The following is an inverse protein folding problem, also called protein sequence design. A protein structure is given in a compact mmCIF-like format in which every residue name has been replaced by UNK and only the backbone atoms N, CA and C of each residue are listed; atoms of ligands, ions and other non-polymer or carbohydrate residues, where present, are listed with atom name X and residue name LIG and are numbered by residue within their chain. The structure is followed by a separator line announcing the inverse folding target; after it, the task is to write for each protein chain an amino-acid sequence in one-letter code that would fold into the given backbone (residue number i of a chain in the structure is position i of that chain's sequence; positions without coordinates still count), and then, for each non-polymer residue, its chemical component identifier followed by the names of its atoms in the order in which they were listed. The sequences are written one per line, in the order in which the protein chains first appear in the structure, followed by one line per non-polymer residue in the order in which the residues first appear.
data_IF_049686644864
#
_entry.id   IF_049686644864
#
_cell.length_a   1.000
_cell.length_b   1.000
_cell.length_c   1.000
_cell.angle_alpha   90.00
_cell.angle_beta   90.00
_cell.angle_gamma   90.00
#
_symmetry.space_group_name_H-M   'P 1'
#
loop_
_entity.id
_entity.type
_entity.pdbx_description
1 polymer ?
#
# COMPACT_ATOMS: atom_id res chain seq x y z
N UNK A 1 -17.89 18.88 -25.85
CA UNK A 1 -18.23 18.16 -23.79
C UNK A 1 -17.93 16.45 -24.60
N UNK A 2 -16.73 16.65 -23.67
CA UNK A 2 -15.96 15.24 -23.95
C UNK A 2 -16.81 13.45 -23.24
N UNK A 3 -18.24 13.68 -23.78
CA UNK A 3 -18.78 12.28 -23.26
C UNK A 3 -18.49 11.88 -21.94
N UNK A 4 -18.25 12.11 -20.91
CA UNK A 4 -17.76 11.45 -19.44
C UNK A 4 -18.82 12.11 -18.24
N UNK A 5 -19.90 11.97 -18.71
CA UNK A 5 -21.26 12.85 -17.40
C UNK A 5 -20.77 11.84 -16.30
N UNK A 6 -21.17 10.34 -16.46
CA UNK A 6 -21.29 9.25 -15.86
C UNK A 6 -20.04 9.30 -14.74
N UNK A 7 -18.87 10.07 -14.88
CA UNK A 7 -18.06 10.24 -14.33
C UNK A 7 -18.07 10.87 -12.74
N UNK A 8 -17.64 10.06 -12.19
CA UNK A 8 -17.93 11.07 -10.94
C UNK A 8 -16.94 11.69 -9.85
N UNK A 9 -17.08 12.38 -8.81
CA UNK A 9 -15.56 13.36 -8.71
C UNK A 9 -16.11 13.20 -6.97
N UNK A 10 -14.62 12.66 -6.77
CA UNK A 10 -14.61 12.42 -5.34
C UNK A 10 -13.71 13.93 -4.76
N UNK A 11 -13.72 14.17 -3.87
CA UNK A 11 -12.77 15.34 -3.20
C UNK A 11 -12.96 15.50 -1.91
N UNK A 12 -12.14 15.97 -0.74
CA UNK A 12 -10.74 16.29 -1.63
C UNK A 12 -9.09 15.17 -1.20
N UNK A 13 -9.54 14.22 -0.95
CA UNK A 13 -8.39 13.25 -0.76
C UNK A 13 -7.52 13.46 0.57
N UNK A 14 -7.56 14.35 1.38
CA UNK A 14 -7.20 15.22 2.92
C UNK A 14 -7.85 14.75 3.96
N UNK A 15 -7.17 16.22 4.64
CA UNK A 15 -8.76 15.90 5.98
C UNK A 15 -10.28 16.23 5.10
N UNK A 16 -11.64 16.36 6.08
CA UNK A 16 -12.82 16.50 6.26
C UNK A 16 -12.61 18.27 5.85
N UNK A 17 -11.70 18.65 6.49
CA UNK A 17 -12.50 20.45 5.90
C UNK A 17 -10.88 20.65 4.84
N UNK A 18 -11.24 21.56 4.33
CA UNK A 18 -11.98 22.88 4.18
C UNK A 18 -13.43 21.94 3.08
N UNK A 19 -13.15 21.18 2.82
CA UNK A 19 -14.41 20.95 1.47
C UNK A 19 -15.40 20.26 1.96
N UNK A 20 -16.13 20.01 3.31
CA UNK A 20 -17.58 19.83 3.72
C UNK A 20 -17.85 21.32 4.27
N UNK A 21 -17.00 22.55 4.52
CA UNK A 21 -17.35 23.60 4.71
C UNK A 21 -17.62 24.40 3.44
N UNK A 22 -16.92 24.20 2.27
CA UNK A 22 -16.74 24.80 0.96
C UNK A 22 -18.52 24.06 0.24
N UNK A 23 -18.56 23.18 0.33
CA UNK A 23 -19.55 22.55 0.06
C UNK A 23 -21.51 23.07 0.21
N UNK A 24 -20.79 23.16 1.41
CA UNK A 24 -22.30 24.04 2.52
C UNK A 24 -22.36 24.86 2.15
N UNK A 25 -21.33 26.12 1.40
CA UNK A 25 -21.30 27.36 1.36
C UNK A 25 -21.58 27.83 -0.58
N UNK A 26 -21.13 26.64 -1.45
CA UNK A 26 -21.27 26.55 -2.64
C UNK A 26 -22.18 26.13 -3.39
N UNK A 27 -22.78 26.20 -4.20
CA UNK A 27 -24.37 24.93 -4.33
C UNK A 27 -23.39 24.35 -5.63
N UNK A 28 -22.26 25.40 -6.46
CA UNK A 28 -22.25 24.93 -8.18
C UNK A 28 -20.92 23.69 -7.39
N UNK A 29 -19.79 24.10 -6.67
CA UNK A 29 -19.60 23.05 -6.32
C UNK A 29 -19.74 22.34 -5.26
N UNK A 30 -20.59 21.85 -4.41
CA UNK A 30 -22.00 20.68 -4.29
C UNK A 30 -22.47 20.47 -5.59
N UNK A 31 -23.05 20.60 -6.44
CA UNK A 31 -23.47 20.22 -7.78
C UNK A 31 -22.81 19.32 -8.50
N UNK A 32 -21.38 19.26 -7.87
CA UNK A 32 -19.71 18.82 -9.02
C UNK A 32 -19.36 17.70 -8.73
N UNK A 33 -19.64 17.76 -7.55
CA UNK A 33 -19.08 16.47 -6.10
C UNK A 33 -20.12 15.62 -5.89
N UNK A 34 -19.81 14.42 -5.97
CA UNK A 34 -19.87 13.16 -5.69
C UNK A 34 -20.41 12.71 -4.10
N UNK A 35 -18.91 12.38 -3.84
CA UNK A 35 -18.32 12.38 -2.81
C UNK A 35 -17.73 12.79 -2.27
N UNK A 36 -17.24 12.97 -0.70
CA UNK A 36 -16.35 13.64 0.33
C UNK A 36 -15.38 12.19 0.80
N UNK A 37 -14.37 12.18 0.51
CA UNK A 37 -12.93 11.46 0.66
C UNK A 37 -12.25 12.22 1.24
N UNK A 38 -11.93 11.38 2.18
CA UNK A 38 -11.25 12.01 3.59
C UNK A 38 -9.88 10.38 3.82
N UNK A 39 -8.84 11.17 4.82
CA UNK A 39 -7.61 10.23 4.92
C UNK A 39 -7.26 10.13 6.28
N UNK A 40 -7.48 8.86 6.40
CA UNK A 40 -7.28 8.52 8.02
C UNK A 40 -7.95 8.71 9.14
N UNK A 41 -9.49 8.93 8.96
CA UNK A 41 -10.26 9.74 9.77
C UNK A 41 -10.73 9.74 11.09
N UNK A 42 -10.02 7.70 11.82
CA UNK A 42 -9.74 7.76 12.85
C UNK A 42 -11.24 7.54 13.49
N UNK A 43 -12.06 6.95 12.86
CA UNK A 43 -13.44 6.22 12.37
C UNK A 43 -14.45 7.32 12.54
N UNK A 44 -14.08 9.01 12.88
CA UNK A 44 -14.36 9.97 12.93
C UNK A 44 -15.21 11.26 11.55
N UNK A 45 -16.20 11.26 11.52
CA UNK A 45 -16.76 12.57 10.30
C UNK A 45 -17.10 13.92 11.27
N UNK A 46 -17.18 14.92 10.48
CA UNK A 46 -17.21 16.23 11.07
C UNK A 46 -18.89 16.74 10.87
N UNK A 47 -19.41 17.23 11.80
CA UNK A 47 -21.41 18.29 11.47
C UNK A 47 -21.18 18.22 10.17
N UNK A 48 -20.39 19.12 9.39
CA UNK A 48 -20.69 20.02 7.93
C UNK A 48 -20.65 18.71 7.14
N UNK A 49 -20.10 17.54 6.97
CA UNK A 49 -19.55 16.83 6.44
C UNK A 49 -21.16 15.58 6.53
N UNK A 50 -21.80 15.51 7.61
CA UNK A 50 -23.00 15.28 7.42
C UNK A 50 -23.92 15.76 7.26
N UNK A 51 -24.13 17.20 7.22
CA UNK A 51 -25.32 18.52 6.57
C UNK A 51 -24.77 18.84 4.75
N UNK A 52 -23.87 18.04 4.54
CA UNK A 52 -24.02 17.48 2.96
C UNK A 52 -24.78 16.84 2.21
N UNK A 53 -25.25 15.78 3.05
CA UNK A 53 -25.76 14.90 2.70
C UNK A 53 -24.95 13.79 1.21
N UNK A 54 -23.91 14.08 1.43
CA UNK A 54 -22.55 13.26 0.24
C UNK A 54 -22.47 12.06 0.87
N UNK A 55 -22.18 11.38 -0.21
CA UNK A 55 -21.56 10.14 0.53
C UNK A 55 -19.90 10.36 1.17
N UNK A 56 -19.79 9.94 2.28
CA UNK A 56 -18.62 10.03 3.11
C UNK A 56 -17.73 8.83 2.76
N UNK A 57 -16.62 8.60 2.46
CA UNK A 57 -15.05 7.66 2.29
C UNK A 57 -14.27 7.91 2.94
N UNK A 58 -13.86 6.77 3.51
CA UNK A 58 -12.54 7.14 3.77
C UNK A 58 -11.51 6.59 2.88
N UNK A 59 -11.34 7.78 2.29
CA UNK A 59 -10.62 7.24 0.63
C UNK A 59 -8.94 6.62 0.85
N UNK A 60 -8.25 7.13 1.95
CA UNK A 60 -7.40 6.26 2.18
C UNK A 60 -7.27 5.99 3.98
N UNK A 61 -7.13 4.54 4.12
CA UNK A 61 -7.13 4.05 5.45
C UNK A 61 -5.48 3.18 5.51
N UNK A 62 -5.81 2.58 6.56
CA UNK A 62 -4.97 1.27 6.95
C UNK A 62 -3.58 1.87 6.64
N UNK A 63 -2.64 1.81 6.04
CA UNK A 63 -1.00 2.29 5.93
C UNK A 63 -0.42 1.48 7.12
N UNK A 64 -0.90 0.14 7.48
CA UNK A 64 0.10 -0.05 8.80
C UNK A 64 0.72 -1.68 8.58
N UNK A 65 1.75 -2.02 9.17
CA UNK A 65 2.28 -3.29 8.51
C UNK A 65 1.42 -4.80 8.69
N UNK A 66 1.33 -5.07 8.20
CA UNK A 66 0.92 -6.37 7.55
C UNK A 66 0.70 -7.69 7.97
N UNK A 67 0.92 -7.51 9.82
CA UNK A 67 1.13 -8.62 10.93
C UNK A 67 -0.42 -8.53 11.31
N UNK A 68 -0.49 -9.65 12.00
CA UNK A 68 -1.60 -9.34 13.25
C UNK A 68 -2.43 -8.26 13.89
N UNK A 69 -1.67 -7.19 14.30
CA UNK A 69 -1.51 -5.88 14.45
C UNK A 69 -2.54 -4.78 13.65
N UNK A 70 -1.89 -4.87 12.34
CA UNK A 70 -2.38 -4.48 11.27
C UNK A 70 -3.72 -4.89 11.24
N UNK A 71 -3.67 -6.30 11.12
CA UNK A 71 -5.23 -6.93 11.01
C UNK A 71 -5.83 -6.63 11.63
N UNK A 72 -5.90 -6.41 13.22
CA UNK A 72 -6.65 -6.09 13.95
C UNK A 72 -7.42 -4.66 14.05
N UNK A 73 -6.01 -3.52 13.34
CA UNK A 73 -6.58 -2.25 12.94
C UNK A 73 -7.89 -2.23 11.53
N UNK A 74 -7.09 -3.28 10.63
CA UNK A 74 -8.52 -3.24 9.55
C UNK A 74 -9.33 -3.68 9.95
N UNK A 75 -9.54 -4.87 10.76
CA UNK A 75 -10.86 -5.60 11.08
C UNK A 75 -11.86 -4.29 12.15
N UNK A 76 -11.08 -3.83 12.87
CA UNK A 76 -11.74 -2.50 13.26
C UNK A 76 -12.71 -1.29 12.61
N UNK A 77 -11.43 -0.72 12.06
CA UNK A 77 -11.80 0.60 10.95
C UNK A 77 -13.01 -0.15 10.25
N UNK A 78 -12.67 -1.02 9.80
CA UNK A 78 -13.88 -1.52 8.29
C UNK A 78 -15.22 -1.43 9.12
N UNK A 79 -16.00 -1.75 9.82
CA UNK A 79 -16.91 -1.99 10.93
C UNK A 79 -16.94 -0.38 11.44
N UNK A 80 -16.31 0.26 12.59
CA UNK A 80 -16.17 1.53 12.90
C UNK A 80 -16.01 2.54 12.20
N UNK A 81 -15.48 2.27 10.72
CA UNK A 81 -15.60 4.13 9.65
C UNK A 81 -17.32 4.36 9.69
N UNK A 82 -18.25 2.88 9.43
CA UNK A 82 -19.71 3.25 9.29
C UNK A 82 -20.43 3.85 10.66
N UNK A 83 -19.94 2.76 11.89
CA UNK A 83 -20.75 2.99 13.47
C UNK A 83 -20.26 4.49 13.61
N UNK A 84 -19.34 5.10 13.21
CA UNK A 84 -18.75 6.29 14.09
C UNK A 84 -18.71 7.09 13.10
N UNK A 85 -18.67 7.39 11.77
CA UNK A 85 -18.30 8.36 10.69
C UNK A 85 -19.65 8.06 9.89
N UNK A 86 -20.12 7.49 10.07
CA UNK A 86 -21.26 7.08 8.43
C UNK A 86 -20.59 7.00 6.91
N UNK A 87 -19.27 6.43 7.27
CA UNK A 87 -18.19 6.23 6.17
C UNK A 87 -18.69 5.14 5.51
N UNK A 88 -19.30 5.38 4.24
CA UNK A 88 -19.67 3.79 3.13
C UNK A 88 -18.91 3.41 2.59
N UNK A 89 -17.79 3.35 2.34
CA UNK A 89 -16.20 3.46 1.70
C UNK A 89 -14.97 3.08 2.74
N UNK A 90 -14.38 2.56 2.78
CA UNK A 90 -12.82 2.24 3.16
C UNK A 90 -11.94 1.78 2.32
N UNK A 91 -10.90 2.35 2.01
CA UNK A 91 -9.98 2.14 0.58
C UNK A 91 -8.54 1.97 2.12
N UNK A 92 -8.12 0.53 2.04
CA UNK A 92 -7.01 0.27 2.10
C UNK A 92 -5.93 0.79 1.47
N UNK A 93 -4.39 2.07 1.93
CA UNK A 93 -3.40 2.10 1.46
C UNK A 93 -2.26 1.04 2.11
N UNK A 94 -1.84 0.20 1.58
CA UNK A 94 -1.97 -0.17 0.03
C UNK A 94 -2.24 -1.53 -0.06
N UNK A 95 -2.55 -1.83 -1.98
CA UNK A 95 -3.74 -3.03 -2.23
C UNK A 95 -2.61 -4.41 -1.77
N UNK A 96 -1.44 -4.29 -2.10
CA UNK A 96 -0.13 -5.72 -2.05
C UNK A 96 1.28 -4.79 -1.80
N UNK A 97 1.85 -5.14 -0.70
CA UNK A 97 3.89 -5.00 -0.62
C UNK A 97 4.09 -5.59 -1.68
N UNK A 98 4.16 -4.86 -3.18
CA UNK A 98 5.31 -5.21 -3.84
C UNK A 98 6.18 -4.41 -4.40
N UNK A 99 7.05 -3.43 -3.42
CA UNK A 99 8.41 -2.72 -2.82
C UNK A 99 9.09 -3.33 -2.39
N UNK A 100 10.57 -2.88 -2.49
CA UNK A 100 11.53 -3.44 -1.48
C UNK A 100 11.25 -2.83 0.28
N UNK A 101 11.01 -3.65 0.61
CA UNK A 101 10.73 -3.59 2.36
C UNK A 101 11.19 -2.64 3.15
N UNK A 102 12.59 -2.18 2.49
CA UNK A 102 13.46 -1.01 3.21
C UNK A 102 12.78 0.23 2.55
N UNK A 103 12.00 0.40 1.57
CA UNK A 103 11.71 2.31 1.48
C UNK A 103 10.41 2.39 1.97
N UNK A 104 10.23 3.47 2.27
CA UNK A 104 9.22 4.02 3.04
C UNK A 104 7.74 3.17 3.39
N UNK A 105 7.74 2.73 4.70
CA UNK A 105 6.13 2.01 4.94
C UNK A 105 5.97 0.62 4.22
N UNK A 106 7.51 0.00 4.26
CA UNK A 106 8.22 -1.48 4.29
C UNK A 106 6.33 -2.36 4.43
N UNK A 107 5.85 -3.46 3.62
CA UNK A 107 4.75 -4.17 4.14
C UNK A 107 3.98 -4.04 4.84
N UNK A 108 3.39 -2.37 4.02
CA UNK A 108 1.91 -1.70 4.62
C UNK A 108 0.85 -1.68 3.66
N UNK A 109 0.86 -3.00 3.00
CA UNK A 109 -0.24 -3.53 1.97
C UNK A 109 -0.70 -4.73 2.41
N UNK A 110 -1.77 -4.84 1.69
CA UNK A 110 -3.27 -6.34 2.86
C UNK A 110 -2.13 -7.72 2.61
N UNK A 111 -1.74 -8.26 1.44
CA UNK A 111 -0.66 -8.83 1.44
C UNK A 111 1.09 -8.46 0.86
N UNK A 112 1.89 -9.43 1.13
CA UNK A 112 2.99 -9.46 0.86
C UNK A 112 3.38 -10.19 -0.64
N UNK A 113 4.28 -9.47 -1.18
CA UNK A 113 4.75 -10.00 -2.93
C UNK A 113 6.03 -9.17 -3.62
N UNK A 114 6.81 -8.88 -2.51
CA UNK A 114 8.09 -8.38 -3.09
C UNK A 114 9.11 -9.15 -3.52
N UNK A 115 9.07 -10.20 -3.74
CA UNK A 115 10.32 -11.09 -4.37
C UNK A 115 10.03 -11.88 -5.34
N UNK A 116 10.38 -10.92 -6.68
CA UNK A 116 9.09 -11.72 -8.00
C UNK A 116 10.58 -12.67 -8.69
N UNK A 117 11.83 -12.09 -8.27
CA UNK A 117 12.88 -13.06 -8.36
C UNK A 117 12.64 -14.49 -7.54
N UNK A 118 12.02 -14.89 -6.82
CA UNK A 118 12.01 -16.10 -6.15
C UNK A 118 10.73 -16.74 -6.37
N UNK A 119 9.94 -15.92 -6.42
CA UNK A 119 8.08 -16.18 -6.71
C UNK A 119 7.24 -16.39 -5.38
N UNK A 120 8.18 -16.11 -4.62
CA UNK A 120 7.76 -16.16 -3.35
C UNK A 120 6.31 -14.68 -2.58
N UNK A 121 5.60 -15.00 -2.08
CA UNK A 121 4.29 -14.13 -1.41
C UNK A 121 3.78 -15.00 -0.10
N UNK A 122 3.40 -13.91 0.31
CA UNK A 122 2.80 -14.10 2.12
C UNK A 122 0.93 -13.68 1.94
N UNK A 123 0.43 -14.32 2.32
CA UNK A 123 -1.02 -14.34 2.27
C UNK A 123 -1.51 -13.62 3.96
N UNK A 124 -1.01 -12.64 3.88
CA UNK A 124 -1.32 -11.87 4.97
C UNK A 124 -2.61 -11.67 6.36
N UNK A 125 -2.87 -12.09 7.20
CA UNK A 125 -3.79 -11.85 8.21
C UNK A 125 -4.99 -10.74 7.69
N UNK A 126 -4.98 -9.60 6.84
CA UNK A 126 -5.63 -8.48 6.31
C UNK A 126 -6.34 -9.40 5.82
N UNK A 127 -5.74 -10.13 4.73
CA UNK A 127 -7.01 -10.45 3.24
C UNK A 127 -7.78 -11.19 3.90
N UNK A 128 -7.80 -11.94 4.94
CA UNK A 128 -8.77 -12.95 5.66
C UNK A 128 -9.60 -12.02 6.47
N UNK A 129 -9.48 -10.61 7.14
CA UNK A 129 -10.27 -9.72 7.85
C UNK A 129 -10.85 -8.70 6.47
N UNK A 130 -10.16 -8.50 5.44
CA UNK A 130 -11.08 -8.08 4.12
C UNK A 130 -12.49 -9.17 3.95
N UNK A 131 -11.67 -10.32 3.74
CA UNK A 131 -12.96 -11.45 3.06
C UNK A 131 -13.89 -11.52 4.12
N UNK A 132 -14.03 -11.25 5.29
CA UNK A 132 -15.35 -11.19 6.26
C UNK A 132 -16.42 -10.08 5.90
N UNK A 133 -16.13 -8.76 5.16
CA UNK A 133 -16.87 -8.28 4.47
C UNK A 133 -17.31 -8.04 2.80
N UNK A 134 -15.94 -8.34 2.17
CA UNK A 134 -16.30 -8.14 1.01
C UNK A 134 -16.54 -9.15 0.39
N UNK A 135 -16.69 -10.80 1.11
CA UNK A 135 -17.50 -12.06 0.16
C UNK A 135 -18.32 -11.72 0.61
N UNK A 136 -19.54 -11.15 1.14
CA UNK A 136 -20.93 -10.94 1.66
C UNK A 136 -21.41 -9.81 1.76
N UNK A 137 -21.05 -8.93 1.30
CA UNK A 137 -21.57 -7.55 0.82
C UNK A 137 -21.40 -7.10 -0.58
N UNK A 138 -22.16 -6.11 -1.29
CA UNK A 138 -21.50 -5.89 -2.61
C UNK A 138 -22.08 -4.03 -3.09
N UNK A 139 -21.27 -3.29 -3.37
CA UNK A 139 -22.03 -2.14 -3.78
C UNK A 139 -23.47 -1.96 -3.89
N UNK A 140 -24.14 -1.25 -3.39
CA UNK A 140 -25.53 -0.97 -3.52
C UNK A 140 -26.03 -1.80 -2.84
N UNK A 141 -25.77 -2.92 -0.98
CA UNK A 141 -26.40 -3.32 -0.23
C UNK A 141 -26.51 -1.74 0.51
N UNK A 142 -27.14 -2.07 1.92
CA UNK A 142 -28.04 -0.60 3.00
C UNK A 142 -27.39 -1.59 4.05
N UNK A 143 -26.62 -0.94 4.71
CA UNK A 143 -26.80 -1.08 6.60
C UNK A 143 -27.55 -0.42 7.25
N UNK A 144 -27.90 -1.68 7.83
CA UNK A 144 -29.22 -1.35 8.86
C UNK A 144 -29.24 0.04 9.61
N UNK A 145 -30.17 -0.25 10.35
CA UNK A 145 -30.40 1.29 11.12
C UNK A 145 -29.77 1.16 12.20
N UNK A 146 -29.45 -0.50 12.71
CA UNK A 146 -29.46 -1.20 13.52
C UNK A 146 -27.67 -1.63 13.88
N UNK A 147 -27.31 -0.34 13.90
CA UNK A 147 -25.69 -1.02 13.76
C UNK A 147 -25.23 -0.70 15.14
N UNK A 148 -23.97 -0.73 15.82
CA UNK A 148 -23.11 -0.05 16.88
C UNK A 148 -22.15 -0.69 17.70
N UNK A 149 -21.85 -0.14 18.91
CA UNK A 149 -21.12 -1.02 20.15
C UNK A 149 -21.43 -1.96 20.21
N UNK A 150 -20.70 -2.62 21.05
CA UNK A 150 -21.37 -4.39 22.07
C UNK A 150 -21.13 -3.65 23.03
N UNK A 151 -21.34 -4.08 24.10
CA UNK A 151 -21.75 -3.59 25.89
C UNK A 151 -20.11 -3.62 26.63
N UNK A 152 -19.57 -4.38 26.28
CA UNK A 152 -18.21 -4.47 26.63
C UNK A 152 -16.88 -4.50 25.77
N UNK A 153 -17.16 -3.56 24.70
CA UNK A 153 -15.90 -3.05 23.53
C UNK A 153 -16.21 -4.13 22.72
N UNK A 154 -15.71 -3.09 21.23
CA UNK A 154 -15.89 -4.31 19.98
C UNK A 154 -17.02 -3.42 19.43
N UNK A 155 -17.82 -3.64 18.14
CA UNK A 155 -18.58 -3.33 17.21
C UNK A 155 -18.83 -4.16 16.61
N UNK A 156 -20.83 -3.84 16.02
CA UNK A 156 -21.19 -5.00 15.08
C UNK A 156 -21.78 -3.78 13.68
N UNK A 157 -22.36 -4.36 12.36
CA UNK A 157 -22.26 -3.53 11.57
C UNK A 157 -23.65 -4.75 10.56
N UNK A 158 -24.98 -4.06 10.45
CA UNK A 158 -25.54 -5.55 9.50
C UNK A 158 -25.96 -4.97 8.37
N UNK A 159 -25.81 -5.72 7.76
CA UNK A 159 -26.28 -4.89 5.95
C UNK A 159 -27.59 -6.08 5.09
N UNK A 160 -28.16 -5.05 4.09
CA UNK A 160 -29.05 -6.27 3.72
C UNK A 160 -29.10 -5.51 1.90
N UNK A 161 -29.10 -6.72 0.97
CA UNK A 161 -29.49 -5.85 -0.62
C UNK A 161 -30.83 -5.61 -0.93
N UNK A 162 -31.91 -5.73 0.28
CA UNK A 162 -33.12 -5.55 0.06
C UNK A 162 -34.14 -6.93 -0.70
N UNK A 163 -33.31 -7.71 -1.09
CA UNK A 163 -33.91 -8.73 -1.73
C UNK A 163 -34.23 -10.15 -0.63
N UNK A 164 -33.80 -10.28 1.04
CA UNK A 164 -33.89 -10.82 1.62
C UNK A 164 -32.58 -11.17 2.24
N UNK A 165 -31.68 -11.24 1.38
CA UNK A 165 -30.08 -11.53 2.27
C UNK A 165 -30.01 -10.53 3.40
N UNK A 166 -28.82 -11.16 4.61
CA UNK A 166 -28.66 -10.91 5.31
C UNK A 166 -27.13 -10.92 5.66
N UNK A 167 -26.44 -9.87 6.40
CA UNK A 167 -25.10 -10.07 6.58
C UNK A 167 -24.70 -9.29 7.73
N UNK A 168 -23.97 -9.85 8.89
CA UNK A 168 -23.91 -9.34 10.26
C UNK A 168 -22.24 -9.32 10.27
N UNK A 169 -21.49 -8.54 10.70
CA UNK A 169 -20.15 -8.65 10.81
C UNK A 169 -19.92 -8.18 12.47
N UNK A 170 -19.31 -8.57 12.99
CA UNK A 170 -18.99 -8.41 14.24
C UNK A 170 -17.11 -8.54 14.28
N UNK A 171 -17.18 -7.30 15.22
CA UNK A 171 -15.40 -7.18 16.13
C UNK A 171 -15.06 -7.06 17.07
N UNK A 172 -14.03 -7.32 17.77
CA UNK A 172 -14.13 -7.60 19.55
C UNK A 172 -12.02 -7.37 19.48
N UNK A 173 -12.15 -5.98 18.43
CA UNK A 173 -10.18 -5.78 18.90
C UNK A 173 -9.97 -5.31 19.87
N UNK A 174 -8.81 -5.84 20.63
CA UNK A 174 -8.55 -5.27 21.61
C UNK A 174 -7.78 -3.78 21.26
N UNK A 175 -7.58 -2.61 22.04
CA UNK A 175 -6.70 -1.37 22.06
C UNK A 175 -5.00 -2.22 21.43
N UNK A 176 -4.61 -2.94 22.37
CA UNK A 176 -3.01 -3.31 22.16
C UNK A 176 -2.82 -4.24 20.83
N UNK A 177 -3.96 -4.92 20.70
CA UNK A 177 -3.79 -5.46 19.02
C UNK A 177 -4.72 -4.83 17.78
N UNK A 178 -4.97 -3.91 18.05
CA UNK A 178 -5.32 -2.66 16.53
C UNK A 178 -5.34 -1.57 16.43
N UNK A 179 -3.85 -0.77 16.56
CA UNK A 179 -3.76 0.36 16.55
C UNK A 179 -3.16 0.43 15.18
N UNK A 180 -3.64 1.26 14.51
CA UNK A 180 -3.21 2.15 13.31
C UNK A 180 -1.99 2.68 13.43
N UNK A 181 -1.63 2.83 12.14
CA UNK A 181 -0.09 4.18 12.35
C UNK A 181 -1.12 5.43 12.49
N UNK A 182 -2.01 5.88 11.76
CA UNK A 182 -2.55 6.97 12.05
C UNK A 182 -4.53 6.91 11.99
N UNK A 183 -5.00 7.62 13.27
CA UNK A 183 -3.95 8.44 13.89
C UNK A 183 -3.86 7.56 15.12
N UNK A 184 -3.16 8.08 16.03
CA UNK A 184 -3.07 7.59 17.59
C UNK A 184 -4.43 7.07 18.10
N UNK A 185 -4.33 6.12 18.58
CA UNK A 185 -5.77 5.36 19.27
C UNK A 185 -5.69 5.81 20.66
N UNK A 186 -7.12 6.25 20.38
CA UNK A 186 -7.07 6.29 22.01
C UNK A 186 -7.69 5.59 23.23
N UNK A 187 -7.12 5.12 24.07
CA UNK A 187 -7.29 4.20 25.32
C UNK A 187 -8.94 3.61 25.28
N UNK A 188 -9.22 1.98 25.01
CA UNK A 188 -10.47 1.71 25.87
C UNK A 188 -10.09 0.63 26.07
N UNK A 189 -10.88 0.12 26.58
CA UNK A 189 -10.89 -1.26 27.38
C UNK A 189 -12.42 -2.18 26.80
N UNK A 190 -11.56 -3.72 26.20
CA UNK A 190 -12.43 -4.75 25.93
C UNK A 190 -12.49 -5.73 26.42
N UNK A 191 -13.44 -6.43 26.94
CA UNK A 191 -13.84 -7.56 27.80
C UNK A 191 -14.07 -9.09 26.92
N UNK A 192 -14.22 -9.69 27.29
CA UNK A 192 -15.13 -11.12 27.17
C UNK A 192 -16.32 -11.11 27.20
N UNK A 193 -17.27 -11.15 26.58
CA UNK A 193 -18.95 -10.88 26.66
C UNK A 193 -19.63 -11.76 25.86
N UNK A 194 -20.50 -12.14 26.21
CA UNK A 194 -21.96 -12.89 25.55
C UNK A 194 -23.11 -11.66 24.57
N UNK A 195 -22.94 -12.59 23.96
CA UNK A 195 -23.86 -11.19 23.12
C UNK A 195 -24.66 -11.67 22.29
N UNK A 196 -26.39 -11.39 22.55
CA UNK A 196 -27.53 -11.87 21.78
C UNK A 196 -27.66 -10.79 21.04
N UNK A 197 -28.32 -11.48 19.29
CA UNK A 197 -28.69 -10.65 18.58
C UNK A 197 -30.16 -11.66 18.24
N UNK A 198 -31.61 -10.33 18.25
CA UNK A 198 -32.77 -10.85 18.32
C UNK A 198 -33.42 -10.26 16.72
N UNK A 199 -33.39 -11.56 15.73
CA UNK A 199 -33.75 -10.93 13.94
C UNK A 199 -35.32 -10.33 14.27
N UNK A 200 -35.65 -9.24 13.59
CA UNK A 200 -37.10 -8.62 13.71
C UNK A 200 -37.03 -8.27 12.17
N UNK A 201 -38.73 -8.10 11.85
CA UNK A 201 -39.18 -7.83 10.80
C UNK A 201 -39.02 -8.04 9.66
N UNK A 202 -38.38 -8.49 8.85
CA UNK A 202 -38.50 -9.26 7.02
C UNK A 202 -37.58 -10.38 7.69
N UNK A 203 -36.25 -10.29 8.89
CA UNK A 203 -35.52 -11.20 8.79
C UNK A 203 -35.82 -12.46 10.49
N UNK A 204 -36.99 -11.90 10.83
CA UNK A 204 -37.48 -12.93 12.05
C UNK A 204 -38.07 -14.75 11.03
N UNK A 205 -38.13 -13.94 9.57
CA UNK A 205 -38.37 -15.15 9.01
C UNK A 205 -36.98 -16.33 8.30
N UNK A 206 -35.53 -15.54 9.05
CA UNK A 206 -34.56 -16.08 8.35
C UNK A 206 -34.23 -17.83 9.60
N UNK A 207 -34.13 -18.50 9.04
CA UNK A 207 -33.85 -19.95 9.65
C UNK A 207 -32.08 -20.64 10.02
N UNK A 208 -31.32 -20.10 9.09
CA UNK A 208 -30.22 -20.22 9.02
C UNK A 208 -29.11 -19.13 8.62
N UNK A 209 -28.24 -19.09 9.39
CA UNK A 209 -26.72 -18.29 8.94
C UNK A 209 -25.67 -18.79 9.03
N UNK A 210 -25.03 -18.56 7.92
CA UNK A 210 -23.85 -19.30 7.67
C UNK A 210 -22.74 -18.50 8.58
N UNK A 211 -21.53 -19.36 9.10
CA UNK A 211 -20.98 -18.42 10.47
C UNK A 211 -19.58 -18.23 9.86
N UNK A 212 -19.08 -17.46 9.95
CA UNK A 212 -17.50 -17.40 9.16
C UNK A 212 -16.69 -16.86 10.50
N UNK A 213 -15.46 -17.01 11.24
CA UNK A 213 -14.66 -16.80 12.00
C UNK A 213 -13.25 -16.28 11.49
N UNK A 214 -12.27 -15.51 12.37
CA UNK A 214 -10.92 -15.12 12.57
C UNK A 214 -11.10 -15.38 13.82
N UNK A 215 -9.90 -15.39 14.94
CA UNK A 215 -9.61 -15.82 15.79
C UNK A 215 -7.97 -15.54 15.88
N UNK A 216 -7.54 -14.41 16.59
CA UNK A 216 -6.20 -13.87 16.38
C UNK A 216 -5.25 -14.70 17.18
N UNK A 217 -5.80 -15.01 18.26
CA UNK A 217 -5.21 -15.99 19.31
C UNK A 217 -3.94 -15.23 19.52
N UNK A 218 -3.56 -14.27 20.02
CA UNK A 218 -1.57 -13.17 20.89
C UNK A 218 -1.86 -14.15 21.85
N UNK A 219 -2.57 -14.22 22.56
CA UNK A 219 -1.29 -15.30 23.81
C UNK A 219 -1.44 -16.93 23.77
N UNK A 220 -1.73 -17.59 22.33
CA UNK A 220 -1.38 -18.93 22.32
C UNK A 220 -0.56 -18.88 20.95
N UNK A 221 -0.13 -17.94 20.02
CA UNK A 221 0.43 -17.49 18.64
C UNK A 221 -0.31 -18.57 17.73
N UNK A 222 -1.11 -19.14 17.99
CA UNK A 222 -2.07 -20.06 16.98
C UNK A 222 -2.92 -19.13 16.23
N UNK A 223 -3.00 -18.76 15.32
CA UNK A 223 -4.16 -17.93 14.87
C UNK A 223 -5.42 -18.56 13.78
N UNK A 224 -6.34 -18.67 14.21
CA UNK A 224 -7.12 -19.02 12.70
C UNK A 224 -8.31 -18.20 11.77
N UNK A 225 -7.78 -18.02 10.84
CA UNK A 225 -8.29 -17.00 10.25
C UNK A 225 -9.27 -17.16 8.97
N UNK A 226 -10.32 -16.69 9.12
CA UNK A 226 -11.58 -17.28 8.23
C UNK A 226 -11.85 -18.32 8.07
N UNK A 227 -12.01 -19.17 9.14
CA UNK A 227 -12.81 -20.41 9.69
C UNK A 227 -14.27 -20.38 8.90
N UNK A 228 -14.78 -21.54 7.90
CA UNK A 228 -16.26 -21.47 8.88
C UNK A 228 -16.70 -22.24 9.99
N UNK A 229 -17.42 -22.18 10.55
CA UNK A 229 -18.26 -22.94 11.53
C UNK A 229 -19.17 -23.36 11.47
N UNK A 230 -20.18 -23.98 12.01
CA UNK A 230 -21.59 -24.65 12.24
C UNK A 230 -22.31 -23.25 12.01
N UNK A 231 -23.24 -23.40 11.01
CA UNK A 231 -24.48 -22.79 11.09
C UNK A 231 -25.17 -22.62 11.96
N UNK A 232 -25.99 -21.64 12.16
CA UNK A 232 -26.66 -21.18 13.47
C UNK A 232 -28.47 -20.97 12.60
N UNK A 233 -28.51 -21.80 13.48
CA UNK A 233 -30.65 -22.10 13.30
C UNK A 233 -31.13 -21.52 14.16
N UNK A 234 -32.17 -20.88 14.10
CA UNK A 234 -33.46 -20.33 15.03
C UNK A 234 -33.89 -18.67 15.37
N UNK A 235 -33.94 -17.92 14.45
CA UNK A 235 -34.25 -16.46 14.47
C UNK A 235 -33.80 -15.94 15.48
N UNK A 236 -33.06 -16.38 16.02
CA UNK A 236 -31.55 -15.18 17.56
C UNK A 236 -30.42 -16.11 17.35
N UNK A 237 -29.70 -15.49 17.53
CA UNK A 237 -28.33 -16.22 17.81
C UNK A 237 -27.38 -15.19 19.05
N UNK A 238 -27.00 -16.66 19.54
CA UNK A 238 -26.28 -15.92 21.24
C UNK A 238 -24.92 -17.00 21.23
N UNK A 239 -23.64 -15.41 20.68
CA UNK A 239 -22.54 -15.85 20.79
C UNK A 239 -21.58 -15.58 21.70
N UNK A 240 -20.60 -16.41 22.45
CA UNK A 240 -20.14 -15.93 23.60
C UNK A 240 -18.27 -15.74 22.79
N UNK A 241 -18.34 -14.15 22.75
CA UNK A 241 -17.36 -12.99 22.25
C UNK A 241 -16.19 -12.91 23.04
N UNK A 242 -15.05 -13.72 22.53
CA UNK A 242 -13.41 -13.26 23.29
C UNK A 242 -12.88 -12.13 22.32
N UNK A 243 -11.69 -11.64 22.97
CA UNK A 243 -10.93 -10.76 22.73
C UNK A 243 -10.27 -10.87 21.21
N UNK A 244 -10.02 -10.25 20.20
CA UNK A 244 -9.71 -10.44 19.25
C UNK A 244 -10.09 -11.14 18.19
N UNK A 245 -11.17 -11.07 17.71
CA UNK A 245 -12.40 -11.96 17.39
C UNK A 245 -12.79 -11.30 16.09
N UNK A 246 -13.31 -11.93 14.71
CA UNK A 246 -14.44 -11.13 14.18
C UNK A 246 -15.00 -12.94 13.43
N UNK A 247 -16.23 -11.90 13.57
CA UNK A 247 -17.20 -12.82 12.67
C UNK A 247 -18.00 -12.16 12.11
N UNK A 248 -18.01 -13.56 10.94
CA UNK A 248 -19.52 -12.85 9.81
C UNK A 248 -20.48 -13.73 9.59
N UNK A 249 -21.62 -13.46 10.39
CA UNK A 249 -22.81 -13.88 9.83
C UNK A 249 -23.87 -13.96 9.06
N UNK A 250 -24.04 -14.55 8.00
CA UNK A 250 -24.47 -14.49 6.88
C UNK A 250 -25.52 -15.55 6.06
N UNK A 251 -26.31 -14.93 5.42
CA UNK A 251 -27.57 -15.98 4.34
C UNK A 251 -26.43 -16.17 3.28
N UNK A 252 -25.74 -15.61 2.96
CA UNK A 252 -25.12 -15.45 1.68
C UNK A 252 -24.34 -16.81 1.51
N UNK A 253 -24.60 -17.92 0.59
CA UNK A 253 -24.01 -19.36 0.58
C UNK A 253 -22.69 -19.14 0.21
N UNK A 254 -22.36 -18.33 -0.84
CA UNK A 254 -21.10 -18.76 -1.60
C UNK A 254 -19.27 -18.11 -0.93
N UNK A 255 -19.43 -18.22 0.21
CA UNK A 255 -18.45 -17.98 1.05
C UNK A 255 -17.51 -19.14 0.91
N UNK A 256 -15.97 -18.82 0.61
CA UNK A 256 -15.32 -19.63 0.43
C UNK A 256 -13.55 -18.76 1.14
N UNK A 257 -12.97 -19.99 1.63
CA UNK A 257 -11.58 -19.70 2.02
C UNK A 257 -10.68 -19.91 0.47
N UNK A 258 -10.05 -19.05 -0.34
CA UNK A 258 -9.23 -19.57 -1.26
C UNK A 258 -8.06 -19.98 -0.97
N UNK A 259 -7.44 -21.41 -1.54
CA UNK A 259 -6.21 -22.12 -1.07
C UNK A 259 -5.99 -22.41 -2.59
N UNK A 260 -4.33 -21.92 -2.28
CA UNK A 260 -4.01 -22.50 -3.83
C UNK A 260 -2.51 -23.19 -3.04
N UNK A 261 -1.76 -23.57 -3.80
CA UNK A 261 -0.41 -24.83 -3.57
C UNK A 261 0.73 -23.78 -2.76
N UNK A 262 1.06 -23.75 -1.87
CA UNK A 262 2.13 -23.01 -1.19
C UNK A 262 3.23 -22.40 -2.05
N UNK A 263 3.67 -20.93 -2.24
CA UNK A 263 4.64 -20.60 -2.68
C UNK A 263 5.86 -21.21 -2.47
N UNK A 264 6.73 -20.74 -3.29
CA UNK A 264 8.15 -21.20 -3.35
C UNK A 264 9.11 -20.25 -1.91
N UNK A 265 10.08 -20.52 -1.58
CA UNK A 265 10.53 -20.36 -0.14
C UNK A 265 10.96 -18.89 -0.33
N UNK A 266 11.00 -17.97 -0.01
CA UNK A 266 11.42 -16.33 0.64
C UNK A 266 13.14 -16.56 -0.13
N UNK A 267 13.61 -15.78 -0.88
CA UNK A 267 14.83 -15.85 -0.95
C UNK A 267 15.47 -14.50 -1.74
N UNK A 268 16.37 -14.49 -1.09
CA UNK A 268 17.23 -12.94 -1.36
C UNK A 268 17.44 -12.90 -3.02
N UNK A 269 17.68 -11.08 -3.29
CA UNK A 269 18.01 -11.19 -4.65
C UNK A 269 19.06 -11.32 -4.79
N UNK A 270 19.27 -12.12 -6.31
CA UNK A 270 20.62 -12.72 -6.87
C UNK A 270 21.34 -12.45 -6.92
N UNK A 271 22.29 -12.64 -6.27
CA UNK A 271 24.06 -12.17 -6.22
C UNK A 271 24.92 -12.04 -7.37
N UNK A 272 24.51 -12.26 -8.13
CA UNK A 272 24.95 -12.03 -9.54
C UNK A 272 23.79 -11.68 -10.35
N UNK A 273 23.24 -10.48 -10.66
CA UNK A 273 22.44 -10.00 -11.84
C UNK A 273 22.90 -8.96 -12.72
N UNK A 274 21.84 -9.54 -13.94
CA UNK A 274 22.69 -9.11 -15.09
C UNK A 274 20.98 -8.80 -16.05
N UNK A 275 21.05 -7.31 -16.36
CA UNK A 275 20.15 -6.97 -17.65
C UNK A 275 20.76 -6.19 -19.09
N UNK A 276 20.15 -6.78 -19.85
CA UNK A 276 21.32 -5.89 -21.12
C UNK A 276 19.95 -5.26 -21.88
N UNK A 277 18.77 -5.67 -21.28
CA UNK A 277 17.54 -4.53 -21.90
C UNK A 277 17.19 -4.54 -23.27
N UNK A 278 17.61 -5.77 -23.65
CA UNK A 278 17.14 -6.41 -25.25
C UNK A 278 16.08 -7.10 -25.17
N UNK A 279 15.08 -6.08 -25.62
CA UNK A 279 13.37 -6.61 -25.09
C UNK A 279 12.89 -5.93 -26.09
N UNK A 280 12.77 -6.49 -27.41
CA UNK A 280 11.79 -5.67 -28.63
C UNK A 280 10.58 -5.28 -28.25
N UNK A 281 9.75 -5.88 -27.84
CA UNK A 281 8.37 -5.73 -27.56
C UNK A 281 8.16 -5.88 -26.13
N UNK A 282 8.92 -5.12 -25.26
CA UNK A 282 8.38 -5.53 -23.45
C UNK A 282 7.35 -5.46 -23.00
N UNK A 283 6.53 -5.99 -21.84
CA UNK A 283 5.17 -6.23 -21.51
C UNK A 283 4.88 -5.24 -20.49
N UNK A 284 5.68 -4.43 -20.34
CA UNK A 284 5.63 -3.16 -19.17
C UNK A 284 7.08 -2.21 -19.90
N UNK A 285 6.93 -0.59 -19.74
CA UNK A 285 7.67 0.09 -19.83
C UNK A 285 8.82 0.16 -19.45
N UNK A 286 9.30 -0.09 -17.86
CA UNK A 286 10.50 -0.04 -17.63
C UNK A 286 11.05 -1.94 -17.70
N UNK A 287 11.74 -1.68 -17.32
CA UNK A 287 12.83 -2.97 -17.01
C UNK A 287 12.47 -3.69 -15.50
N UNK A 288 12.32 -5.25 -15.57
CA UNK A 288 11.95 -5.23 -14.26
C UNK A 288 12.73 -5.18 -12.73
N UNK A 289 12.40 -5.32 -11.58
CA UNK A 289 13.34 -4.59 -10.13
C UNK A 289 13.84 -3.28 -10.36
N UNK A 290 13.88 -2.88 -11.51
CA UNK A 290 14.11 -1.29 -11.52
C UNK A 290 13.33 -0.25 -10.86
N UNK A 291 13.41 0.63 -9.21
CA UNK A 291 12.36 0.82 -9.02
C UNK A 291 13.21 2.13 -8.93
N UNK A 292 12.16 3.47 -9.72
CA UNK A 292 12.86 4.72 -9.55
C UNK A 292 12.29 5.53 -8.82
N UNK A 293 13.07 6.36 -8.34
CA UNK A 293 12.29 7.12 -6.83
C UNK A 293 13.08 8.78 -7.37
N UNK A 294 13.47 8.88 -8.14
CA UNK A 294 13.19 10.54 -9.07
C UNK A 294 13.34 9.87 -10.54
N UNK A 295 12.58 10.96 -10.91
CA UNK A 295 12.66 10.81 -12.45
C UNK A 295 11.61 9.29 -12.73
N UNK A 296 12.17 9.07 -14.15
CA UNK A 296 11.41 7.89 -14.92
C UNK A 296 12.17 7.55 -15.90
N UNK A 297 12.45 6.07 -15.71
CA UNK A 297 13.39 5.56 -16.66
C UNK A 297 12.66 4.63 -17.49
N UNK A 298 13.06 4.16 -19.19
CA UNK A 298 11.88 3.64 -19.16
C UNK A 298 13.03 2.64 -21.10
N UNK A 299 12.70 1.54 -21.47
CA UNK A 299 13.14 0.09 -21.97
C UNK A 299 12.57 1.17 -23.59
N UNK A 300 13.88 1.63 -24.09
CA UNK A 300 14.35 3.02 -25.05
C UNK A 300 14.99 1.85 -26.41
N UNK A 301 14.77 2.24 -27.75
CA UNK A 301 14.97 1.42 -28.68
C UNK A 301 15.74 2.64 -29.83
N UNK A 302 16.97 2.94 -30.22
CA UNK A 302 17.53 3.45 -30.82
C UNK A 302 17.93 2.66 -32.51
N UNK A 303 17.08 2.64 -32.76
CA UNK A 303 17.11 2.23 -34.21
C UNK A 303 18.16 3.17 -34.89
N UNK A 304 18.38 3.77 -34.51
CA UNK A 304 20.27 5.14 -35.41
C UNK A 304 21.20 4.58 -35.11
N UNK A 305 21.37 3.48 -34.18
CA UNK A 305 22.69 2.91 -33.72
C UNK A 305 22.97 1.99 -34.27
N UNK A 306 24.16 1.86 -35.23
CA UNK A 306 24.94 0.69 -36.04
C UNK A 306 25.27 -0.26 -34.75
N UNK A 307 25.28 -0.37 -33.34
CA UNK A 307 26.03 -0.80 -32.91
C UNK A 307 25.45 -1.55 -31.67
N UNK A 308 26.05 -2.27 -30.48
CA UNK A 308 25.56 -3.28 -29.61
C UNK A 308 24.05 -2.28 -28.50
N UNK A 309 23.88 -1.05 -28.91
CA UNK A 309 23.34 -0.44 -28.02
C UNK A 309 21.85 0.20 -28.80
N UNK A 310 21.24 -0.76 -29.49
CA UNK A 310 20.33 -0.66 -29.91
C UNK A 310 18.89 -0.61 -28.75
N UNK A 311 19.04 -1.38 -27.74
CA UNK A 311 17.87 -1.22 -26.91
C UNK A 311 18.32 -1.41 -25.64
N UNK A 312 17.97 -0.35 -24.69
CA UNK A 312 18.64 0.28 -23.54
C UNK A 312 17.68 1.02 -22.55
N UNK A 313 18.17 1.13 -21.30
CA UNK A 313 17.43 1.46 -20.23
C UNK A 313 17.84 3.51 -20.17
N UNK A 314 16.34 4.05 -20.31
CA UNK A 314 16.51 5.58 -20.81
C UNK A 314 16.07 6.31 -19.90
N UNK A 315 16.35 7.60 -19.19
CA UNK A 315 15.73 8.48 -18.37
C UNK A 315 15.30 9.49 -18.97
N UNK A 316 13.70 9.86 -19.02
CA UNK A 316 12.97 10.52 -20.14
C UNK A 316 12.91 11.78 -19.56
N UNK A 317 12.55 12.05 -18.21
CA UNK A 317 12.10 13.24 -17.92
C UNK A 317 13.02 13.99 -18.10
N UNK A 318 12.65 15.44 -18.26
CA UNK A 318 13.74 16.32 -18.68
C UNK A 318 13.65 17.85 -18.14
N UNK A 319 12.43 17.53 -17.38
CA UNK A 319 11.87 18.78 -16.19
C UNK A 319 11.47 18.36 -15.11
N UNK A 320 11.81 19.16 -13.78
CA UNK A 320 10.99 18.69 -12.62
C UNK A 320 9.75 18.57 -12.76
N UNK A 321 8.83 17.69 -12.01
CA UNK A 321 7.53 17.59 -12.11
C UNK A 321 7.04 18.55 -11.17
N UNK A 322 5.38 19.05 -11.03
CA UNK A 322 4.82 19.75 -10.08
C UNK A 322 5.08 18.42 -8.74
N UNK A 323 5.57 18.67 -7.94
CA UNK A 323 6.27 17.31 -7.12
C UNK A 323 5.05 17.27 -6.11
N UNK A 324 4.26 15.91 -5.72
CA UNK A 324 3.90 15.71 -4.60
C UNK A 324 4.93 15.50 -3.15
N UNK A 325 6.11 15.08 -3.23
CA UNK A 325 7.28 14.90 -2.48
C UNK A 325 8.52 15.61 -2.45
N UNK A 326 9.31 15.61 -1.77
CA UNK A 326 10.16 16.30 -1.76
C UNK A 326 11.34 15.17 -2.39
N UNK A 327 11.18 15.19 -3.82
CA UNK A 327 11.84 14.41 -4.59
C UNK A 327 13.56 14.91 -4.55
N UNK A 328 14.85 13.80 -5.47
CA UNK A 328 15.49 14.57 -5.32
C UNK A 328 16.14 15.55 -6.26
N UNK A 329 17.46 16.08 -6.54
CA UNK A 329 17.60 17.52 -7.61
C UNK A 329 18.35 16.20 -8.79
N UNK A 330 18.52 15.14 -8.50
CA UNK A 330 18.99 14.44 -9.38
C UNK A 330 18.31 12.97 -9.29
N UNK A 331 18.13 12.46 -10.76
CA UNK A 331 17.10 11.15 -10.89
C UNK A 331 18.41 9.65 -11.04
N UNK A 332 17.22 8.55 -9.93
CA UNK A 332 17.80 7.88 -9.47
C UNK A 332 16.86 7.02 -9.72
N UNK A 333 17.07 5.21 -9.93
CA UNK A 333 16.65 4.49 -10.01
C UNK A 333 17.58 3.10 -8.94
N UNK A 334 16.63 2.62 -8.42
CA UNK A 334 17.52 1.89 -7.20
C UNK A 334 16.99 0.43 -7.61
N UNK A 335 18.12 -1.04 -6.80
CA UNK A 335 17.69 -2.38 -7.65
C UNK A 335 18.64 -2.65 -6.57
N UNK A 336 17.99 -4.37 -6.44
CA UNK A 336 18.76 -5.45 -5.55
C UNK A 336 18.46 -5.91 -3.98
N UNK A 337 19.13 -5.92 -3.52
CA UNK A 337 18.96 -6.22 -1.84
C UNK A 337 19.56 -5.16 -0.95
N UNK A 338 19.24 -4.67 -0.13
CA UNK A 338 19.29 -3.42 1.04
C UNK A 338 20.22 -3.75 1.59
N UNK A 339 21.08 -5.12 2.03
CA UNK A 339 22.06 -5.26 2.68
C UNK A 339 23.02 -5.56 2.37
N UNK A 340 23.35 -5.71 1.26
CA UNK A 340 24.33 -5.68 0.28
C UNK A 340 25.79 -4.64 0.80
N UNK A 341 26.70 -5.37 1.15
CA UNK A 341 27.99 -4.45 1.69
C UNK A 341 29.30 -4.71 0.74
N UNK A 342 29.42 -5.66 -0.07
CA UNK A 342 30.38 -5.69 -0.62
C UNK A 342 29.82 -6.37 -1.98
N UNK A 343 29.81 -5.18 -3.59
CA UNK A 343 29.51 -5.52 -4.27
C UNK A 343 30.16 -4.39 -5.29
N UNK A 344 29.98 -5.29 -6.42
CA UNK A 344 30.35 -4.40 -7.95
C UNK A 344 29.56 -3.92 -8.74
N UNK A 345 29.12 -3.04 -8.93
CA UNK A 345 28.13 -2.32 -10.14
C UNK A 345 28.87 -1.94 -11.41
N UNK A 346 28.40 -2.28 -12.17
CA UNK A 346 28.68 -1.96 -13.58
C UNK A 346 27.70 -1.96 -14.51
N UNK A 347 27.51 -0.51 -15.44
CA UNK A 347 26.59 -0.46 -16.32
C UNK A 347 27.49 0.45 -17.66
N UNK A 348 26.42 0.48 -18.98
CA UNK A 348 27.21 1.60 -19.92
C UNK A 348 26.30 2.55 -20.02
N UNK A 349 27.00 3.64 -19.65
CA UNK A 349 26.08 4.63 -19.94
C UNK A 349 26.69 6.00 -21.33
N UNK A 350 25.54 6.87 -21.19
CA UNK A 350 25.09 7.60 -22.57
C UNK A 350 24.58 9.07 -21.71
N UNK A 351 25.62 10.21 -21.98
CA UNK A 351 25.22 11.46 -21.89
C UNK A 351 24.83 12.14 -22.95
N UNK A 352 23.50 12.57 -22.91
CA UNK A 352 22.89 13.20 -23.97
C UNK A 352 23.01 14.85 -24.06
N UNK A 353 23.14 15.05 -22.76
CA UNK A 353 23.30 16.55 -22.87
C UNK A 353 24.88 17.61 -22.57
N UNK A 354 24.52 18.33 -23.85
CA UNK A 354 26.02 19.22 -23.96
C UNK A 354 26.58 19.94 -22.77
N UNK A 355 25.46 20.63 -22.16
CA UNK A 355 25.90 21.93 -21.20
C UNK A 355 26.30 21.73 -20.39
N UNK A 356 25.70 20.54 -19.48
CA UNK A 356 25.57 20.20 -17.77
C UNK A 356 25.13 18.65 -17.87
N UNK A 357 25.63 17.82 -18.80
CA UNK A 357 25.45 16.54 -18.46
C UNK A 357 26.42 15.72 -17.11
N UNK A 358 25.40 14.76 -17.00
CA UNK A 358 26.45 13.73 -15.95
C UNK A 358 24.98 12.90 -15.17
N UNK A 359 25.88 11.80 -15.25
CA UNK A 359 25.37 10.47 -15.08
C UNK A 359 26.18 9.79 -13.32
N UNK A 360 25.56 8.68 -13.08
CA UNK A 360 26.31 8.26 -11.93
C UNK A 360 25.77 6.49 -12.10
N UNK A 361 26.84 6.12 -11.42
CA UNK A 361 26.40 4.40 -10.66
C UNK A 361 26.23 4.19 -9.46
N UNK A 362 25.82 3.84 -8.61
CA UNK A 362 26.21 3.95 -7.03
C UNK A 362 26.05 2.54 -6.93
N UNK A 363 26.48 2.57 -5.09
CA UNK A 363 26.52 1.01 -4.17
C UNK A 363 25.70 1.57 -2.77
N UNK A 364 25.65 1.04 -2.07
CA UNK A 364 24.75 1.17 -0.85
C UNK A 364 24.25 2.31 -0.02
N UNK A 365 22.81 2.40 -1.68
CA UNK A 365 21.74 4.08 -1.37
C UNK A 365 20.92 3.18 -0.60
N UNK A 366 21.12 4.06 0.72
CA UNK A 366 20.95 4.05 1.77
C UNK A 366 18.99 4.40 2.09
N UNK A 367 18.39 4.83 1.72
CA UNK A 367 17.09 5.68 1.55
C UNK A 367 16.61 5.67 0.03
N UNK A 368 15.05 5.76 -0.01
CA UNK A 368 14.50 5.93 -1.13
C UNK A 368 13.34 6.24 -0.63
N UNK A 369 11.97 6.47 -1.61
CA UNK A 369 10.72 6.91 -2.04
C UNK A 369 11.08 8.47 -1.35
N UNK A 370 10.11 8.75 -0.39
CA UNK A 370 9.95 10.19 0.12
C UNK A 370 11.01 10.68 0.76
N UNK A 371 12.15 10.10 1.20
CA UNK A 371 13.25 10.00 1.33
C UNK A 371 14.51 10.08 0.78
N UNK A 372 14.39 10.13 -0.60
CA UNK A 372 15.54 10.11 -1.77
C UNK A 372 16.35 11.05 -1.60
N UNK A 373 16.20 12.29 -1.54
CA UNK A 373 16.61 13.38 -1.36
C UNK A 373 18.03 13.46 -0.04
N UNK A 374 17.77 11.89 1.15
CA UNK A 374 18.51 12.23 1.84
C UNK A 374 19.39 10.87 1.60
N UNK A 375 19.24 10.23 0.45
CA UNK A 375 20.06 9.15 0.62
C UNK A 375 21.66 9.20 0.27
N UNK A 376 22.17 8.34 1.01
CA UNK A 376 23.46 7.87 1.65
C UNK A 376 24.36 6.62 0.74
N UNK A 377 25.63 6.81 0.51
CA UNK A 377 25.79 5.49 -0.55
C UNK A 377 26.84 6.34 -0.90
N UNK A 378 27.95 5.24 -1.90
CA UNK A 378 28.79 5.36 -2.67
C UNK A 378 28.53 6.04 -4.07
N UNK A 379 28.30 7.22 -4.67
CA UNK A 379 28.20 7.70 -6.21
C UNK A 379 29.48 7.82 -6.96
N UNK A 380 29.18 7.10 -8.13
CA UNK A 380 30.30 7.44 -9.17
C UNK A 380 29.90 8.49 -10.09
N UNK A 381 29.92 9.46 -10.27
CA UNK A 381 29.83 10.59 -11.31
C UNK A 381 30.46 10.89 -12.15
N UNK A 382 30.57 10.71 -13.17
CA UNK A 382 30.87 11.42 -14.38
C UNK A 382 29.95 12.07 -15.38
N UNK A 383 31.23 13.41 -16.02
CA UNK A 383 30.24 14.34 -16.63
C UNK A 383 30.91 14.96 -17.75
N UNK A 384 30.13 15.45 -18.55
CA UNK A 384 30.32 15.86 -20.03
C UNK A 384 31.48 17.09 -20.23
N UNK A 385 31.69 17.05 -19.22
CA UNK A 385 33.51 17.95 -19.62
C UNK A 385 34.67 17.33 -18.98
N UNK A 386 34.68 16.10 -19.63
CA UNK A 386 35.80 15.72 -18.90
C UNK A 386 36.19 15.12 -17.02
N UNK A 387 34.99 15.39 -16.44
CA UNK A 387 35.32 14.87 -14.48
C UNK A 387 34.92 14.15 -14.31
N UNK A 388 35.25 13.48 -13.13
CA UNK A 388 34.51 12.65 -12.19
C UNK A 388 34.39 13.15 -10.68
N UNK A 389 33.44 12.46 -10.15
CA UNK A 389 33.37 13.27 -8.77
C UNK A 389 32.70 11.29 -8.34
N UNK A 390 33.60 11.31 -6.85
CA UNK A 390 32.87 10.11 -6.05
C UNK A 390 32.16 10.77 -4.67
N UNK A 391 31.36 10.66 -4.53
CA UNK A 391 30.28 11.30 -3.16
C UNK A 391 29.48 10.31 -2.16
N UNK A 392 29.32 11.07 -0.86
CA UNK A 392 28.84 9.86 -0.12
C UNK A 392 27.54 10.52 0.05
N UNK A 393 26.63 11.11 -0.81
CA UNK A 393 25.45 11.40 -0.55
C UNK A 393 25.09 11.85 -2.31
N UNK A 394 23.48 11.36 -2.36
CA UNK A 394 22.85 11.74 -3.57
C UNK A 394 22.95 13.34 -4.04
N UNK A 395 22.86 14.47 -3.15
CA UNK A 395 23.41 15.85 -3.52
C UNK A 395 24.21 16.11 -4.01
N UNK A 396 25.78 15.28 -3.56
CA UNK A 396 26.39 15.62 -4.44
C UNK A 396 27.51 16.70 -3.35
N UNK A 397 27.13 16.69 -2.41
CA UNK A 397 27.78 17.74 -1.48
C UNK A 397 28.98 17.31 -0.30
N UNK A 398 29.04 15.69 -0.48
CA UNK A 398 30.45 15.52 0.48
C UNK A 398 31.10 14.11 -0.47
N UNK A 399 32.18 15.28 -1.07
CA UNK A 399 32.97 14.93 -2.12
C UNK A 399 34.01 13.91 -1.33
N UNK A 400 34.23 12.48 -1.78
CA UNK A 400 34.98 11.41 -1.22
C UNK A 400 36.45 11.76 -2.38
N UNK A 401 36.10 11.55 -3.68
CA UNK A 401 37.30 12.22 -4.61
C UNK A 401 36.49 12.60 -5.71
N UNK A 402 37.57 13.36 -6.40
CA UNK A 402 37.08 13.96 -8.05
C UNK A 402 38.97 14.05 -8.98
N UNK A 403 38.28 13.90 -9.65
CA UNK A 403 39.44 14.53 -10.97
C UNK A 403 38.71 14.01 -12.20
N UNK A 404 40.06 14.12 -13.17
CA UNK A 404 39.85 13.91 -15.08
C UNK A 404 39.51 12.93 -14.98
N UNK A 405 38.07 12.52 -15.79
CA UNK A 405 37.67 11.22 -16.57
C UNK A 405 37.77 11.40 -17.94
N UNK A 406 38.05 12.56 -18.73
CA UNK A 406 38.30 12.18 -20.55
C UNK A 406 36.72 11.85 -20.77
N UNK A 407 35.64 11.92 -20.03
CA UNK A 407 34.34 11.83 -20.66
C UNK A 407 33.54 12.63 -21.52
N UNK A 408 32.64 12.43 -22.27
CA UNK A 408 31.96 13.81 -23.06
C UNK A 408 30.84 13.24 -23.63
N UNK A 409 29.77 14.29 -24.05
CA UNK A 409 28.78 13.89 -24.69
C UNK A 409 28.79 12.87 -26.18
N UNK A 410 27.38 12.39 -25.83
CA UNK A 410 26.95 11.39 -27.12
C UNK A 410 28.08 10.30 -27.17
N UNK A 411 28.90 9.87 -26.61
CA UNK A 411 29.60 8.85 -26.50
C UNK A 411 29.86 7.15 -25.08
N UNK A 412 29.50 6.28 -25.40
CA UNK A 412 29.13 5.36 -24.52
C UNK A 412 30.66 5.20 -23.61
N UNK A 413 30.56 5.05 -22.50
CA UNK A 413 31.09 4.64 -21.30
C UNK A 413 31.09 3.56 -20.88
N UNK A 414 31.89 2.88 -20.15
CA UNK A 414 31.46 1.56 -19.25
C UNK A 414 31.98 1.87 -18.03
N UNK A 415 30.90 2.47 -17.03
CA UNK A 415 31.21 2.77 -15.19
C UNK A 415 31.62 1.28 -14.63
N UNK A 416 32.34 0.96 -13.85
CA UNK A 416 32.24 0.38 -12.93
C UNK A 416 32.80 0.84 -11.04
N UNK A 417 32.10 0.53 -10.25
CA UNK A 417 32.14 0.60 -8.77
C UNK A 417 32.00 -0.31 -8.19
N UNK A 418 33.17 -0.86 -7.34
CA UNK A 418 33.42 -1.49 -6.77
C UNK A 418 33.68 -1.01 -4.85
N UNK A 419 32.99 -1.67 -4.07
CA UNK A 419 32.51 -1.29 -2.91
C UNK A 419 33.20 -2.56 -1.97
N UNK A 420 33.59 -2.05 -0.96
CA UNK A 420 34.31 -3.33 -0.40
C UNK A 420 34.15 -2.41 1.24
N UNK A 421 33.50 -3.30 2.24
CA UNK A 421 34.10 -2.83 3.91
C UNK A 421 35.81 -2.90 3.74
N UNK A 422 36.18 -1.75 4.58
CA UNK A 422 37.58 -1.53 4.70
C UNK A 422 37.77 -2.87 5.94
N UNK A 423 39.04 -3.61 5.93
CA UNK A 423 39.28 -4.95 6.83
C UNK A 423 39.86 -4.07 8.37
N UNK A 424 39.85 -2.80 8.78
CA UNK A 424 40.74 -2.26 9.93
C UNK A 424 39.39 -1.74 10.48
N UNK A 425 38.46 -1.89 10.45
CA UNK A 425 37.35 -1.71 11.12
C UNK A 425 36.81 -2.63 12.20
N UNK A 426 37.46 -4.36 12.31
CA UNK A 426 37.44 -5.20 13.07
C UNK A 426 38.74 -5.08 14.28
N UNK A 427 38.31 -3.75 15.18
CA UNK A 427 39.21 -3.94 16.23
C UNK A 427 38.21 -4.06 17.43
#
# INVERSE_FOLDING_TARGET
MSGLEEVRIIASDNLWEPIAQSLLLDPELSGAVDVIGAHYPGTKTVPQALKTLKKLWASEDYSTYNDAMGAGCWARILNQNYVNGQMTSTISWNLVASYYEELPFGRCGLMTAQEPWSGNYVVSPPIWITAHTTQFTQPGWTYLRTVGHLANGGSYVALTDGKGNLTVVIETMTHDHSACIRPPLPAFNLTSQTATFNLRGSFASVKELQVWRSQFNFKTQKPSFFEKLTALVNGSFTLDLAEDEVYTLTTVTTGRKGSYADPPPPARFPKAYKDNFDVQDPPFSEAPNFADQTGVFEYFVNTTDPGPHVFTMRQVVTQRPVTWTADADQTISVIGDYKWQNLSVTCDVFMENLKNGGIFVAARVSKGGQDVRRAKGVFFWVFVNGTYKVTSDIAGQAVLAEGKSGTEAFTWYTLSLTVEVSSDIML
#
